data_IF_453804531355
#
_entry.id   IF_453804531355
#
_cell.length_a   1.000
_cell.length_b   1.000
_cell.length_c   1.000
_cell.angle_alpha   90.00
_cell.angle_beta   90.00
_cell.angle_gamma   90.00
#
_symmetry.space_group_name_H-M   'P 1'
#
loop_
_entity.id
_entity.type
_entity.pdbx_description
1 polymer ?
#
# COMPACT_ATOMS: atom_id res chain seq x y z
N UNK A 1 43.51 51.16 -11.32
CA UNK A 1 42.23 50.28 -12.32
C UNK A 1 41.43 49.52 -11.21
N UNK A 2 40.44 49.98 -11.22
CA UNK A 2 38.94 49.57 -10.33
C UNK A 2 37.83 49.13 -10.65
N UNK A 3 38.20 48.00 -11.18
CA UNK A 3 37.16 46.91 -12.71
C UNK A 3 36.79 46.33 -10.63
N UNK A 4 35.69 46.70 -10.19
CA UNK A 4 34.50 45.16 -9.23
C UNK A 4 34.19 44.17 -10.50
N UNK A 5 34.25 43.15 -10.01
CA UNK A 5 34.26 42.11 -11.20
C UNK A 5 32.78 41.60 -9.91
N UNK A 6 31.70 41.71 -10.93
CA UNK A 6 30.07 41.14 -9.71
C UNK A 6 30.38 39.95 -10.06
N UNK A 7 29.77 39.38 -8.89
CA UNK A 7 29.80 37.79 -8.94
C UNK A 7 28.89 37.26 -9.33
N UNK A 8 28.31 36.19 -10.02
CA UNK A 8 27.35 35.86 -10.51
C UNK A 8 26.74 35.53 -9.44
N UNK A 9 25.18 35.65 -9.15
CA UNK A 9 24.58 35.24 -7.59
C UNK A 9 24.60 33.43 -7.86
N UNK A 10 23.92 32.94 -6.47
CA UNK A 10 23.81 31.77 -6.78
C UNK A 10 22.20 30.98 -7.57
N UNK A 11 22.30 30.05 -8.04
CA UNK A 11 21.05 29.83 -8.57
C UNK A 11 20.47 29.53 -7.45
N UNK A 12 18.73 29.53 -7.99
CA UNK A 12 17.45 29.38 -7.24
C UNK A 12 17.47 27.63 -6.88
N UNK A 13 17.15 27.63 -5.41
CA UNK A 13 17.13 25.76 -5.25
C UNK A 13 15.27 25.35 -5.52
N UNK A 14 15.53 24.53 -6.05
CA UNK A 14 14.77 23.71 -6.88
C UNK A 14 13.61 23.66 -5.43
N UNK A 15 12.95 24.25 -5.27
CA UNK A 15 11.75 23.93 -3.87
C UNK A 15 10.52 23.37 -4.55
N UNK A 16 9.92 22.59 -3.92
CA UNK A 16 8.72 21.66 -4.19
C UNK A 16 7.59 21.60 -2.87
N UNK A 17 6.40 21.63 -3.00
CA UNK A 17 5.68 21.55 -1.73
C UNK A 17 4.45 20.60 -2.17
N UNK A 18 4.13 19.33 -1.66
CA UNK A 18 3.35 18.95 -1.55
C UNK A 18 1.71 19.34 -1.07
N UNK A 19 0.63 19.68 -1.86
CA UNK A 19 -0.18 20.38 -1.88
C UNK A 19 -1.23 19.69 -0.80
N UNK A 20 -1.78 18.32 -1.10
CA UNK A 20 -2.95 17.33 -0.37
C UNK A 20 -2.19 16.39 0.08
N UNK A 21 -2.74 16.16 0.70
CA UNK A 21 -2.17 14.65 1.71
C UNK A 21 -2.52 13.38 0.52
N UNK A 22 -3.03 13.37 -0.35
CA UNK A 22 -3.23 12.41 -1.81
C UNK A 22 -1.58 12.24 -2.37
N UNK A 23 -0.83 13.68 -2.32
CA UNK A 23 0.61 13.54 -3.24
C UNK A 23 1.64 12.96 -1.89
N UNK A 24 1.53 13.20 -0.95
CA UNK A 24 2.27 11.81 -0.21
C UNK A 24 1.74 10.31 0.15
N UNK A 25 2.56 9.57 -0.54
CA UNK A 25 2.53 8.23 -0.75
C UNK A 25 1.78 7.60 0.79
N UNK A 26 1.94 6.38 1.31
CA UNK A 26 1.38 6.23 2.54
C UNK A 26 2.18 5.01 2.67
N UNK A 27 3.22 4.80 3.17
CA UNK A 27 4.03 3.61 3.63
C UNK A 27 3.53 2.22 4.66
N UNK A 28 3.27 1.39 3.75
CA UNK A 28 2.39 0.06 4.51
C UNK A 28 3.86 -1.29 4.99
N UNK A 29 3.63 -2.06 5.51
CA UNK A 29 4.06 -3.01 5.47
C UNK A 29 3.54 -4.38 5.19
N UNK A 30 4.26 -4.56 4.21
CA UNK A 30 3.79 -6.12 3.44
C UNK A 30 4.37 -7.53 4.66
N UNK A 31 3.09 -8.23 4.38
CA UNK A 31 3.62 -9.64 5.52
C UNK A 31 4.26 -11.06 4.60
N UNK A 32 4.05 -10.77 3.49
CA UNK A 32 4.43 -12.03 2.47
C UNK A 32 3.43 -11.97 1.48
N UNK A 33 3.85 -12.89 0.67
CA UNK A 33 3.05 -13.59 -0.37
C UNK A 33 1.62 -15.09 -0.27
N UNK A 34 0.59 -15.06 -0.36
CA UNK A 34 -0.20 -16.20 -0.12
C UNK A 34 0.20 -17.54 -0.70
N UNK A 35 0.52 -18.33 0.38
CA UNK A 35 -0.53 -18.84 1.45
C UNK A 35 0.56 -18.40 2.52
N UNK A 36 -0.34 -17.52 3.87
CA UNK A 36 0.18 -17.18 4.63
C UNK A 36 -0.17 -18.11 5.93
N UNK A 37 1.07 -18.28 7.14
CA UNK A 37 0.37 -18.27 7.98
C UNK A 37 -0.15 -17.13 9.46
N UNK A 38 -0.97 -17.48 10.32
CA UNK A 38 -1.83 -16.32 10.98
C UNK A 38 -0.23 -15.83 11.66
N UNK A 39 0.17 -16.66 12.09
CA UNK A 39 1.37 -16.03 13.23
C UNK A 39 2.31 -14.85 12.31
N UNK A 40 2.88 -15.60 10.94
CA UNK A 40 3.74 -15.16 9.97
C UNK A 40 2.71 -13.16 9.87
N UNK A 41 1.51 -13.14 9.53
CA UNK A 41 0.55 -12.17 9.63
C UNK A 41 0.76 -11.54 10.94
N UNK A 42 0.70 -11.91 12.17
CA UNK A 42 0.73 -11.42 13.26
C UNK A 42 2.06 -10.82 13.52
N UNK A 43 2.93 -11.53 13.16
CA UNK A 43 4.73 -11.16 13.52
C UNK A 43 4.91 -10.18 12.69
N UNK A 44 4.46 -9.30 11.60
CA UNK A 44 4.39 -7.93 11.47
C UNK A 44 4.59 -6.61 12.02
N UNK A 45 5.39 -5.88 12.58
CA UNK A 45 5.36 -4.69 13.12
C UNK A 45 3.95 -3.76 12.63
N UNK A 46 3.41 -3.08 13.83
CA UNK A 46 2.69 -1.57 13.37
C UNK A 46 3.58 -0.78 12.37
N UNK A 47 3.37 -0.11 11.57
CA UNK A 47 3.98 1.00 11.05
C UNK A 47 3.24 2.57 11.32
N UNK A 48 4.13 3.45 12.02
CA UNK A 48 3.90 4.37 12.51
C UNK A 48 4.49 5.49 11.94
N UNK A 49 4.17 6.27 10.62
CA UNK A 49 4.87 7.12 10.06
C UNK A 49 4.68 8.46 10.52
N UNK A 50 6.07 9.11 10.79
CA UNK A 50 6.31 10.09 10.74
C UNK A 50 5.99 11.40 10.18
N UNK A 51 5.32 12.47 10.97
CA UNK A 51 4.83 13.66 10.06
C UNK A 51 6.26 14.19 9.76
N UNK A 52 6.23 15.24 9.13
CA UNK A 52 5.60 15.90 7.70
C UNK A 52 5.19 14.50 6.85
N UNK A 53 6.69 13.93 6.93
CA UNK A 53 6.96 13.40 5.18
C UNK A 53 6.31 11.44 5.47
N UNK A 54 5.78 11.56 6.39
CA UNK A 54 4.99 9.60 6.54
C UNK A 54 6.83 8.98 6.56
N UNK A 55 7.80 9.90 7.38
CA UNK A 55 8.92 8.50 7.25
C UNK A 55 8.53 7.71 8.46
N UNK A 56 9.30 5.94 7.76
CA UNK A 56 8.58 4.75 8.93
C UNK A 56 9.88 4.75 9.29
N UNK A 57 10.65 4.80 10.36
CA UNK A 57 11.76 4.17 11.03
C UNK A 57 11.60 2.38 11.14
N UNK A 58 12.49 1.56 10.94
CA UNK A 58 12.51 0.60 11.28
C UNK A 58 13.41 -0.39 11.45
N UNK A 59 13.70 -1.09 12.05
CA UNK A 59 15.09 -2.33 12.57
C UNK A 59 14.38 -3.23 12.14
N UNK A 60 15.34 -4.67 11.74
CA UNK A 60 15.37 -5.55 11.36
C UNK A 60 15.50 -6.37 9.70
N UNK A 61 14.38 -7.33 9.39
CA UNK A 61 14.17 -7.61 8.23
C UNK A 61 12.39 -7.39 8.16
N UNK A 62 11.77 -7.03 6.63
CA UNK A 62 10.64 -6.24 6.39
C UNK A 62 10.18 -6.16 5.12
N UNK A 63 9.45 -6.45 4.19
CA UNK A 63 8.93 -5.92 3.23
C UNK A 63 8.01 -4.27 3.73
N UNK A 64 8.09 -3.03 2.37
CA UNK A 64 7.60 -2.07 2.54
C UNK A 64 7.10 -1.78 0.95
N UNK A 65 5.92 -1.43 0.96
CA UNK A 65 5.25 -0.88 0.15
C UNK A 65 4.51 0.89 0.44
N UNK A 66 4.91 1.92 -0.91
CA UNK A 66 4.42 3.13 -0.98
C UNK A 66 3.03 2.61 -1.66
N UNK A 67 1.80 2.73 -0.77
CA UNK A 67 0.70 3.05 -1.27
C UNK A 67 0.28 4.67 -1.92
N UNK A 68 -0.88 5.02 -2.09
CA UNK A 68 -0.81 6.44 -2.99
C UNK A 68 -2.33 6.89 -1.43
N UNK A 69 -1.95 8.08 -1.34
CA UNK A 69 -2.26 8.65 -0.51
C UNK A 69 -4.11 8.99 -0.66
N UNK A 70 -4.90 6.94 -0.55
CA UNK A 70 -6.37 7.14 -1.27
C UNK A 70 -7.27 7.26 0.26
N UNK A 71 -8.46 7.89 0.42
CA UNK A 71 -8.57 8.19 1.74
C UNK A 71 -9.13 7.19 2.48
N UNK A 72 -9.31 6.09 2.13
CA UNK A 72 -9.55 4.45 2.99
C UNK A 72 -8.47 4.09 3.28
N UNK A 73 -7.01 4.66 2.97
CA UNK A 73 -5.69 4.21 3.50
C UNK A 73 -5.43 4.81 4.33
N UNK A 74 -5.66 5.91 3.98
CA UNK A 74 -5.08 7.53 5.09
C UNK A 74 -5.99 7.03 6.60
N UNK A 75 -7.29 6.64 6.80
CA UNK A 75 -8.36 6.21 7.84
C UNK A 75 -8.23 4.86 8.29
N UNK A 76 -7.23 4.31 7.80
CA UNK A 76 -7.02 2.97 8.25
C UNK A 76 -5.85 2.87 10.00
N UNK A 77 -6.30 2.15 10.51
CA UNK A 77 -5.46 2.40 11.52
C UNK A 77 -3.52 1.75 11.73
N UNK A 78 -3.85 0.44 11.29
CA UNK A 78 -3.04 -0.44 10.80
C UNK A 78 -2.82 -1.03 9.76
N UNK A 79 -3.08 -0.62 8.89
CA UNK A 79 -3.32 -0.90 7.00
C UNK A 79 -1.61 -2.06 6.75
N UNK A 80 -2.02 -3.12 6.44
CA UNK A 80 -0.94 -4.24 5.97
C UNK A 80 -0.78 -4.82 4.87
N UNK A 81 -0.07 -4.75 3.89
CA UNK A 81 -0.59 -5.29 2.97
C UNK A 81 -0.12 -6.75 2.88
N UNK A 82 -0.69 -8.11 1.89
CA UNK A 82 -0.63 -8.77 1.73
C UNK A 82 -0.71 -9.34 -0.34
N UNK A 83 0.25 -10.28 -0.75
CA UNK A 83 0.68 -10.61 -1.88
C UNK A 83 0.17 -11.27 -2.05
N UNK A 84 -1.10 -11.46 -3.19
CA UNK A 84 -1.87 -12.70 -3.93
C UNK A 84 -1.73 -13.12 -5.62
N UNK A 85 -2.37 -14.44 -5.73
CA UNK A 85 -2.56 -14.16 -7.07
C UNK A 85 -4.90 -13.78 -7.41
N UNK A 86 -4.88 -13.16 -8.22
CA UNK A 86 -6.33 -13.45 -8.60
C UNK A 86 -6.94 -14.89 -8.53
N UNK A 87 -6.43 -15.85 -8.99
CA UNK A 87 -6.94 -16.67 -8.76
C UNK A 87 -7.44 -17.33 -7.32
N UNK A 88 -6.74 -17.10 -6.20
CA UNK A 88 -6.81 -17.42 -5.02
C UNK A 88 -7.49 -16.27 -4.45
N UNK A 89 -8.38 -15.40 -4.51
CA UNK A 89 -9.37 -14.75 -3.97
C UNK A 89 -10.85 -15.37 -4.25
N UNK A 90 -11.88 -14.79 -3.81
CA UNK A 90 -13.15 -15.08 -3.50
C UNK A 90 -13.68 -14.05 -4.73
N UNK A 91 -14.78 -14.37 -5.56
CA UNK A 91 -15.69 -13.57 -6.60
C UNK A 91 -15.03 -12.58 -7.15
N UNK A 92 -14.07 -13.42 -7.83
CA UNK A 92 -13.21 -12.51 -8.96
C UNK A 92 -13.90 -12.81 -10.44
N UNK A 93 -13.94 -11.73 -11.15
CA UNK A 93 -14.20 -12.05 -12.64
C UNK A 93 -13.58 -12.59 -13.33
N UNK A 94 -12.24 -12.85 -13.64
CA UNK A 94 -11.79 -14.34 -14.16
C UNK A 94 -10.76 -14.93 -13.10
N UNK A 95 -11.34 -15.88 -12.36
CA UNK A 95 -10.84 -17.40 -11.27
C UNK A 95 -9.70 -17.62 -12.13
N UNK A 96 -9.10 -17.76 -13.38
CA UNK A 96 -8.10 -18.17 -14.18
C UNK A 96 -6.71 -17.36 -14.00
N UNK A 97 -7.08 -16.27 -13.70
CA UNK A 97 -5.49 -15.16 -14.17
C UNK A 97 -4.72 -15.53 -12.60
N UNK A 98 -3.62 -15.50 -13.63
CA UNK A 98 -2.38 -15.53 -12.41
C UNK A 98 -1.65 -14.17 -12.57
N UNK A 99 -2.75 -13.37 -12.73
CA UNK A 99 -1.71 -12.36 -12.24
C UNK A 99 -1.82 -12.06 -10.59
N UNK A 100 -0.69 -11.39 -10.15
CA UNK A 100 -0.59 -10.54 -8.99
C UNK A 100 -1.23 -9.25 -8.12
N UNK A 101 -1.72 -9.25 -7.46
CA UNK A 101 -1.99 -8.06 -6.68
C UNK A 101 -1.82 -8.24 -4.77
N UNK A 102 -1.84 -7.05 -5.03
CA UNK A 102 -1.59 -6.48 -3.28
C UNK A 102 -3.06 -5.93 -3.10
N UNK A 103 -3.17 -7.22 -1.91
CA UNK A 103 -4.04 -6.65 -0.90
C UNK A 103 -3.61 -5.87 0.19
N UNK A 104 -4.98 -5.25 0.57
CA UNK A 104 -4.41 -4.08 1.83
C UNK A 104 -5.52 -4.21 2.91
N UNK A 105 -4.85 -4.78 3.64
CA UNK A 105 -5.66 -5.04 4.75
C UNK A 105 -5.69 -4.27 6.15
N UNK A 106 -6.59 -3.98 7.07
CA UNK A 106 -6.83 -3.29 7.86
C UNK A 106 -6.84 -3.85 9.06
N UNK A 107 -5.98 -4.44 9.89
CA UNK A 107 -5.51 -5.13 10.78
C UNK A 107 -6.37 -4.12 12.57
N UNK A 108 -6.87 -3.03 12.42
CA UNK A 108 -7.94 -2.93 13.71
C UNK A 108 -8.69 -3.25 13.35
N UNK A 109 -9.83 -3.23 12.23
CA UNK A 109 -10.98 -3.34 11.98
C UNK A 109 -11.12 -5.08 11.55
N UNK A 110 -11.76 -5.16 12.96
CA UNK A 110 -12.03 -6.63 13.19
C UNK A 110 -13.77 -7.23 13.66
N UNK A 111 -14.34 -6.08 13.49
CA UNK A 111 -15.66 -6.00 14.08
C UNK A 111 -16.37 -6.87 12.82
N UNK A 112 -17.33 -7.97 12.61
CA UNK A 112 -17.99 -8.34 11.56
C UNK A 112 -18.57 -6.99 10.77
N UNK A 113 -19.28 -7.15 9.39
CA UNK A 113 -19.52 -6.16 8.52
C UNK A 113 -20.20 -6.83 7.22
N UNK A 114 -21.46 -7.27 6.85
CA UNK A 114 -22.22 -7.94 5.94
C UNK A 114 -21.53 -7.47 4.87
N UNK A 115 -21.20 -6.39 4.36
CA UNK A 115 -20.85 -5.76 2.98
C UNK A 115 -19.06 -5.79 2.70
N UNK A 116 -18.27 -6.41 3.54
CA UNK A 116 -16.88 -6.59 4.06
C UNK A 116 -15.78 -7.81 3.64
N UNK A 117 -14.99 -8.07 2.76
CA UNK A 117 -14.08 -9.46 3.28
C UNK A 117 -13.51 -9.04 4.21
N UNK A 118 -13.12 -9.57 4.93
CA UNK A 118 -12.26 -10.13 6.35
C UNK A 118 -11.28 -11.31 6.04
N UNK A 119 -9.67 -10.70 6.83
CA UNK A 119 -8.85 -12.13 6.62
C UNK A 119 -9.39 -12.88 7.97
N UNK A 120 -9.05 -13.61 7.79
CA UNK A 120 -9.80 -14.82 9.15
C UNK A 120 -8.47 -15.44 9.47
N UNK A 121 -8.42 -16.03 10.73
CA UNK A 121 -7.55 -17.47 11.24
C UNK A 121 -8.36 -18.95 11.08
N UNK A 122 -8.14 -19.46 10.25
CA UNK A 122 -8.50 -21.28 10.29
C UNK A 122 -7.46 -22.03 10.53
N UNK A 123 -7.39 -22.65 11.42
CA UNK A 123 -6.36 -23.14 11.73
C UNK A 123 -4.85 -23.07 11.39
N UNK A 124 -4.60 -22.00 11.92
CA UNK A 124 -3.44 -20.91 12.05
C UNK A 124 -2.85 -20.98 10.15
N UNK A 125 -3.88 -21.20 9.88
CA UNK A 125 -3.85 -20.79 8.00
C UNK A 125 -4.85 -18.98 8.11
N UNK A 126 -4.26 -18.26 7.15
CA UNK A 126 -5.00 -17.47 6.71
C UNK A 126 -6.28 -17.37 5.81
N UNK A 127 -7.37 -16.99 5.77
CA UNK A 127 -8.14 -17.33 4.80
C UNK A 127 -8.86 -15.66 4.42
N UNK A 128 -9.36 -15.29 3.02
CA UNK A 128 -9.94 -14.13 2.94
C UNK A 128 -11.65 -14.65 2.66
N UNK A 129 -12.65 -13.95 3.25
CA UNK A 129 -13.90 -14.47 3.43
C UNK A 129 -15.04 -13.69 3.24
N UNK A 130 -16.09 -13.41 2.66
CA UNK A 130 -17.00 -12.88 3.03
C UNK A 130 -17.82 -13.85 3.61
N UNK A 131 -18.49 -13.09 4.73
CA UNK A 131 -19.59 -13.89 5.74
C UNK A 131 -20.72 -13.48 5.53
N UNK A 132 -21.84 -13.97 5.30
CA UNK A 132 -23.14 -13.81 5.53
C UNK A 132 -23.96 -13.38 7.05
N UNK A 133 -23.23 -14.31 7.87
CA UNK A 133 -23.55 -13.75 9.45
C UNK A 133 -22.32 -13.47 10.04
N UNK A 134 -22.07 -13.29 11.58
CA UNK A 134 -20.96 -12.35 12.24
C UNK A 134 -20.76 -13.89 12.75
N UNK A 135 -19.44 -14.16 12.32
CA UNK A 135 -18.77 -15.51 12.47
C UNK A 135 -18.17 -15.77 13.98
N UNK A 136 -18.10 -16.80 14.23
CA UNK A 136 -17.70 -17.63 15.49
C UNK A 136 -15.72 -17.83 15.33
N UNK A 137 -15.33 -17.60 14.66
CA UNK A 137 -14.48 -17.67 14.25
C UNK A 137 -13.68 -16.04 14.06
N UNK A 138 -12.33 -16.07 14.56
CA UNK A 138 -11.85 -15.07 14.38
C UNK A 138 -11.20 -14.30 13.59
N UNK A 139 -11.65 -13.22 13.24
CA UNK A 139 -11.35 -11.85 12.35
C UNK A 139 -10.15 -10.93 12.92
N UNK A 140 -9.08 -11.14 11.88
CA UNK A 140 -7.95 -10.70 11.91
C UNK A 140 -8.33 -9.20 11.13
N UNK A 141 -8.49 -9.02 10.16
CA UNK A 141 -8.85 -7.51 9.91
C UNK A 141 -9.47 -7.80 8.90
N UNK A 142 -9.98 -6.27 7.93
CA UNK A 142 -11.26 -5.95 7.07
C UNK A 142 -9.94 -5.67 6.05
N UNK A 143 -10.48 -6.29 4.79
CA UNK A 143 -9.97 -6.16 3.16
C UNK A 143 -10.10 -4.24 2.68
N UNK A 144 -9.25 -3.72 2.65
CA UNK A 144 -9.58 -2.22 1.94
C UNK A 144 -9.45 -2.43 0.73
N UNK A 145 -8.62 -2.75 0.14
CA UNK A 145 -8.26 -2.59 -1.18
C UNK A 145 -7.93 -3.42 -1.74
N UNK A 146 -7.74 -4.03 -2.97
CA UNK A 146 -7.49 -4.90 -3.81
C UNK A 146 -6.22 -4.35 -5.25
N UNK A 147 -5.05 -4.02 -4.82
CA UNK A 147 -4.68 -3.42 -5.95
C UNK A 147 -3.99 -4.19 -7.09
N UNK A 148 -3.63 -3.84 -8.36
CA UNK A 148 -3.53 -4.33 -9.14
C UNK A 148 -2.30 -3.81 -10.00
N UNK A 149 -1.34 -4.98 -10.58
CA UNK A 149 -0.07 -3.76 -10.78
C UNK A 149 -0.58 -2.68 -12.23
N UNK A 150 0.40 -1.74 -11.83
CA UNK A 150 0.17 -0.34 -13.21
C UNK A 150 0.53 -1.61 -14.62
N UNK A 151 -0.91 -0.97 -15.11
CA UNK A 151 -0.49 -1.31 -16.90
C UNK A 151 0.81 -0.41 -17.52
N UNK A 152 1.92 -1.59 -17.90
CA UNK A 152 2.56 -0.84 -18.70
C UNK A 152 2.21 -0.66 -20.41
N UNK A 153 1.92 0.15 -20.80
CA UNK A 153 1.90 0.56 -21.80
C UNK A 153 3.23 0.68 -22.73
N UNK A 154 4.03 0.04 -22.84
CA UNK A 154 5.52 0.13 -23.37
C UNK A 154 6.42 1.13 -22.72
N UNK A 155 7.78 0.63 -23.04
CA UNK A 155 8.55 1.16 -21.58
C UNK A 155 9.18 2.02 -22.46
N UNK A 156 8.49 2.42 -23.69
CA UNK A 156 9.73 3.34 -24.25
C UNK A 156 8.96 5.19 -24.23
N UNK A 157 7.74 5.08 -23.45
CA UNK A 157 7.05 6.43 -23.06
C UNK A 157 7.54 7.10 -21.84
N UNK A 158 8.35 6.09 -20.99
CA UNK A 158 8.83 6.62 -19.62
C UNK A 158 10.47 7.20 -20.16
N UNK A 159 10.75 7.49 -20.70
CA UNK A 159 11.73 7.85 -21.13
C UNK A 159 11.81 9.82 -21.64
N UNK A 160 11.12 9.93 -21.85
CA UNK A 160 9.96 10.99 -22.96
C UNK A 160 9.72 12.08 -21.72
N UNK A 161 10.85 12.73 -20.72
CA UNK A 161 10.65 13.74 -19.67
C UNK A 161 9.99 15.01 -20.17
N UNK A 162 9.82 15.19 -21.57
CA UNK A 162 9.13 16.31 -22.34
C UNK A 162 8.72 15.93 -23.80
N UNK A 163 7.09 15.71 -23.29
CA UNK A 163 6.38 16.60 -24.16
C UNK A 163 5.46 17.65 -23.99
N UNK A 164 6.14 18.66 -24.18
CA UNK A 164 5.20 19.56 -23.94
C UNK A 164 4.03 19.44 -24.80
N UNK A 165 2.77 19.07 -24.46
CA UNK A 165 1.64 19.50 -25.46
C UNK A 165 1.76 20.43 -25.50
N UNK A 166 1.60 20.54 -27.49
CA UNK A 166 1.25 22.40 -27.87
C UNK A 166 -0.28 22.28 -28.33
#
# INVERSE_FOLDING_TARGET
>A
DFTIVKSRPAPTLPAYRLETDSELPYIIPVAGEWPLTTAEFMAVPIAEPEDPFGIVKFQGHGAWAPIPGWQVILQAEDPLGILAKVYQLPNVQNPESTEPVLLIIDRSQREWDADSYFVADQEGSLTLQWLVEAPALKLLGRLLVVMRPKRILDESYTRELWQFEE
#
